data_IF_189665336526
#
_entry.id   IF_189665336526
#
_cell.length_a   1.000
_cell.length_b   1.000
_cell.length_c   1.000
_cell.angle_alpha   90.00
_cell.angle_beta   90.00
_cell.angle_gamma   90.00
#
_symmetry.space_group_name_H-M   'P 1'
#
loop_
_entity.id
_entity.type
_entity.pdbx_description
1 polymer ?
#
# COMPACT_ATOMS: atom_id res chain seq x y z
N UNK A 1 -19.15 -5.65 2.53
CA UNK A 1 -18.08 -5.46 3.14
C UNK A 1 -18.12 -6.94 4.27
N UNK A 2 -17.14 -7.70 4.38
CA UNK A 2 -16.91 -8.57 5.26
C UNK A 2 -17.37 -8.35 7.08
N UNK A 3 -17.36 -9.03 7.58
CA UNK A 3 -17.67 -9.14 9.06
C UNK A 3 -16.51 -8.37 9.53
N UNK A 4 -14.93 -9.01 9.21
CA UNK A 4 -14.06 -9.10 9.57
C UNK A 4 -13.54 -7.59 9.35
N UNK A 5 -13.66 -7.17 8.21
CA UNK A 5 -13.69 -5.31 7.81
C UNK A 5 -14.18 -4.70 8.58
N UNK A 6 -15.63 -4.90 9.10
CA UNK A 6 -16.31 -3.85 9.93
C UNK A 6 -15.94 -4.28 11.08
N UNK A 7 -15.19 -5.16 11.90
CA UNK A 7 -14.67 -5.53 12.98
C UNK A 7 -13.46 -4.14 13.12
N UNK A 8 -12.43 -4.89 12.25
CA UNK A 8 -11.51 -4.11 11.91
C UNK A 8 -11.28 -2.09 11.97
N UNK A 9 -12.53 -1.90 11.39
CA UNK A 9 -12.84 -0.42 11.16
C UNK A 9 -13.22 0.28 12.48
N UNK A 10 -13.93 -0.59 13.00
CA UNK A 10 -14.83 -0.46 14.85
C UNK A 10 -14.08 -0.02 15.39
N UNK A 11 -12.71 -1.18 15.50
CA UNK A 11 -11.87 -1.19 16.66
C UNK A 11 -10.90 0.02 16.42
N UNK A 12 -10.41 0.15 14.45
CA UNK A 12 -9.72 1.12 14.62
C UNK A 12 -10.31 2.66 14.96
N UNK A 13 -11.60 2.93 14.95
CA UNK A 13 -12.47 3.90 15.33
C UNK A 13 -12.43 4.39 16.43
N UNK A 14 -12.40 3.10 17.78
CA UNK A 14 -12.52 2.80 19.03
C UNK A 14 -11.42 3.70 19.76
N UNK A 15 -9.74 2.78 19.29
CA UNK A 15 -8.83 3.52 19.49
C UNK A 15 -8.39 5.07 19.02
N UNK A 16 -8.64 5.46 17.72
CA UNK A 16 -8.21 6.68 17.28
C UNK A 16 -9.46 7.58 17.03
N UNK A 17 -10.56 7.17 17.07
CA UNK A 17 -11.61 8.49 16.95
C UNK A 17 -11.34 8.83 15.07
N UNK A 18 -10.86 7.98 14.27
CA UNK A 18 -10.71 8.19 12.83
C UNK A 18 -11.63 7.23 11.74
N UNK A 19 -12.43 7.57 11.23
CA UNK A 19 -12.71 6.59 10.03
C UNK A 19 -12.49 6.13 9.48
N UNK A 20 -11.27 5.06 9.51
CA UNK A 20 -10.41 4.43 8.83
C UNK A 20 -10.14 4.88 7.26
N UNK A 21 -11.26 3.68 6.77
CA UNK A 21 -11.75 3.76 5.15
C UNK A 21 -12.17 4.62 4.47
N UNK A 22 -13.07 5.52 5.27
CA UNK A 22 -13.39 6.98 4.64
C UNK A 22 -11.98 7.85 4.84
N UNK A 23 -11.37 8.27 5.96
CA UNK A 23 -10.03 8.96 6.07
C UNK A 23 -8.91 8.97 5.10
N UNK A 24 -8.78 7.27 5.06
CA UNK A 24 -7.44 7.09 4.41
C UNK A 24 -7.26 7.65 3.15
N UNK A 25 -8.72 6.93 2.61
CA UNK A 25 -9.06 6.88 0.85
C UNK A 25 -9.41 8.37 0.27
N UNK A 26 -9.89 9.06 1.18
CA UNK A 26 -10.19 10.54 1.14
C UNK A 26 -8.80 11.39 0.76
N UNK A 27 -7.90 11.00 1.38
CA UNK A 27 -6.48 11.63 1.60
C UNK A 27 -6.07 11.38 0.30
N UNK A 28 -6.00 9.40 -0.30
CA UNK A 28 -5.18 9.29 -0.96
C UNK A 28 -5.46 10.28 -2.24
N UNK A 29 -7.32 10.21 -2.59
CA UNK A 29 -7.84 10.69 -3.33
C UNK A 29 -7.13 12.20 -3.78
N UNK A 30 -6.98 12.80 -2.29
CA UNK A 30 -6.02 14.10 -2.04
C UNK A 30 -4.71 14.29 -3.09
N UNK A 31 -4.02 13.35 -2.49
CA UNK A 31 -2.82 13.16 -2.92
C UNK A 31 -2.12 12.52 -3.72
N UNK A 32 -2.52 11.19 -3.90
CA UNK A 32 -2.00 10.42 -5.02
C UNK A 32 -1.79 11.10 -6.56
N UNK A 33 -2.33 12.03 -6.80
CA UNK A 33 -1.51 13.04 -8.51
C UNK A 33 -0.38 14.15 -7.83
N UNK A 34 -0.42 14.50 -6.81
CA UNK A 34 0.86 15.58 -6.18
C UNK A 34 1.91 13.99 -6.22
N UNK A 35 2.01 12.97 -5.11
CA UNK A 35 2.54 11.51 -5.19
C UNK A 35 3.38 11.25 -6.71
N UNK A 36 2.52 11.22 -7.80
CA UNK A 36 3.14 10.59 -8.65
C UNK A 36 3.59 11.88 -9.41
N UNK A 37 3.46 13.49 -9.34
CA UNK A 37 4.49 14.17 -9.77
C UNK A 37 5.99 14.33 -9.10
N UNK A 38 5.84 14.10 -7.62
CA UNK A 38 6.82 14.28 -6.96
C UNK A 38 7.77 12.59 -7.11
N UNK A 39 7.43 11.45 -7.56
CA UNK A 39 7.97 10.59 -8.33
C UNK A 39 9.11 10.59 -9.29
N UNK A 40 7.97 11.18 -10.22
CA UNK A 40 9.17 11.82 -11.72
C UNK A 40 9.41 12.91 -11.30
N UNK A 41 9.33 14.11 -10.38
CA UNK A 41 10.38 14.99 -10.01
C UNK A 41 11.93 14.97 -9.64
N UNK A 42 12.27 13.45 -9.24
CA UNK A 42 13.76 12.88 -8.85
C UNK A 42 14.08 12.49 -10.23
N UNK A 43 14.86 13.12 -11.52
CA UNK A 43 15.63 13.39 -12.61
C UNK A 43 16.96 12.83 -12.24
N UNK A 44 17.06 12.13 -12.53
CA UNK A 44 19.02 11.75 -12.25
C UNK A 44 19.44 10.19 -11.54
N UNK A 45 18.35 10.05 -10.83
CA UNK A 45 18.71 8.67 -10.03
C UNK A 45 17.12 8.43 -9.96
N UNK A 46 16.61 7.53 -10.61
CA UNK A 46 15.08 7.23 -10.29
C UNK A 46 15.74 5.48 -10.45
N UNK A 47 15.55 5.20 -9.21
CA UNK A 47 15.32 3.65 -8.85
C UNK A 47 15.08 3.13 -9.95
N UNK A 48 15.61 2.02 -10.44
CA UNK A 48 15.18 0.95 -11.37
C UNK A 48 13.38 0.42 -11.02
N UNK A 49 12.94 -0.27 -9.75
CA UNK A 49 11.90 -0.03 -9.17
C UNK A 49 10.62 1.09 -9.34
N UNK A 50 11.06 2.47 -8.92
CA UNK A 50 10.49 3.37 -8.90
C UNK A 50 9.91 3.74 -10.27
N UNK A 51 10.99 3.97 -11.19
CA UNK A 51 10.74 3.56 -12.31
C UNK A 51 10.01 2.91 -13.55
N UNK A 52 10.30 1.54 -13.19
CA UNK A 52 9.53 0.15 -13.49
C UNK A 52 8.33 0.74 -13.27
N UNK A 53 7.60 0.83 -11.93
CA UNK A 53 6.19 1.17 -11.28
C UNK A 53 5.25 2.39 -12.00
N UNK A 54 6.35 3.58 -12.64
CA UNK A 54 6.03 4.60 -13.14
C UNK A 54 5.55 4.01 -14.86
N UNK A 55 6.75 3.29 -15.55
CA UNK A 55 6.13 3.22 -16.49
C UNK A 55 5.18 2.19 -16.53
N UNK A 56 4.73 0.79 -15.87
CA UNK A 56 3.47 0.76 -16.01
C UNK A 56 1.95 1.28 -15.71
N UNK A 57 2.54 2.28 -15.11
CA UNK A 57 0.95 3.30 -14.62
C UNK A 57 1.02 3.83 -16.25
N UNK A 58 1.98 4.75 -16.55
CA UNK A 58 1.91 5.25 -17.78
C UNK A 58 1.27 4.56 -19.06
N UNK A 59 0.66 3.02 -19.11
CA UNK A 59 0.41 1.96 -19.88
C UNK A 59 -1.19 1.73 -19.72
N UNK A 60 -1.40 2.07 -18.44
CA UNK A 60 -2.78 1.65 -17.93
C UNK A 60 -3.70 2.91 -18.55
N UNK A 61 -5.02 2.15 -19.70
CA UNK A 61 -5.71 2.99 -20.14
C UNK A 61 -7.28 2.77 -19.88
N UNK A 62 -7.77 1.88 -18.88
CA UNK A 62 -8.24 1.87 -17.97
C UNK A 62 -8.62 1.73 -16.37
N UNK A 63 -9.50 2.06 -15.50
CA UNK A 63 -8.94 2.37 -13.97
C UNK A 63 -7.89 2.89 -13.81
N UNK A 64 -7.79 4.34 -14.37
CA UNK A 64 -6.42 5.03 -14.05
C UNK A 64 -6.26 5.60 -13.07
N UNK A 65 -7.58 5.99 -12.44
CA UNK A 65 -8.08 6.76 -11.20
C UNK A 65 -7.77 5.70 -9.58
N UNK A 66 -8.10 4.32 -9.58
CA UNK A 66 -7.68 3.26 -8.84
C UNK A 66 -6.60 2.87 -8.96
N UNK A 67 -6.02 2.67 -10.01
CA UNK A 67 -4.16 2.77 -10.47
C UNK A 67 -3.21 3.50 -10.07
N UNK A 68 -3.60 4.93 -10.14
CA UNK A 68 -3.15 5.80 -10.01
C UNK A 68 -2.78 5.84 -8.35
N UNK A 69 -3.92 5.58 -7.53
CA UNK A 69 -4.16 5.47 -6.21
C UNK A 69 -3.02 4.15 -5.47
N UNK A 70 -3.12 3.19 -5.97
CA UNK A 70 -2.16 1.58 -6.22
C UNK A 70 -0.76 2.28 -6.30
N UNK A 71 -0.65 2.48 -7.50
CA UNK A 71 0.80 3.29 -7.97
C UNK A 71 1.70 4.22 -6.78
N UNK A 72 0.87 5.36 -6.34
CA UNK A 72 1.18 6.15 -5.87
C UNK A 72 1.61 5.70 -4.20
N UNK A 73 0.62 4.52 -3.42
CA UNK A 73 1.27 3.65 -2.30
C UNK A 73 2.22 2.75 -2.48
N UNK A 74 2.42 1.73 -3.31
CA UNK A 74 3.56 1.21 -3.35
C UNK A 74 4.96 2.05 -4.19
N UNK A 75 4.71 3.11 -4.67
CA UNK A 75 5.63 3.88 -5.05
C UNK A 75 6.52 4.57 -3.55
N UNK A 76 5.63 4.78 -2.30
CA UNK A 76 5.88 5.70 -1.21
C UNK A 76 7.45 5.43 -0.71
N UNK A 77 7.30 3.66 -0.42
CA UNK A 77 8.57 3.30 0.27
C UNK A 77 9.74 3.66 -0.84
N UNK A 78 9.22 3.41 -1.66
CA UNK A 78 10.78 3.19 -2.77
C UNK A 78 10.77 4.72 -2.73
N UNK A 79 10.06 5.90 -3.17
CA UNK A 79 10.11 7.02 -2.93
C UNK A 79 11.04 7.59 -1.55
N UNK A 80 11.03 7.23 -0.46
CA UNK A 80 11.29 6.83 0.33
C UNK A 80 12.69 6.12 0.80
N UNK A 81 12.78 5.88 0.04
CA UNK A 81 14.07 4.88 0.18
C UNK A 81 14.27 3.98 1.17
N UNK A 82 12.90 3.14 1.08
CA UNK A 82 12.80 2.25 1.92
C UNK A 82 12.83 1.10 1.38
N UNK A 83 12.77 -0.58 2.08
CA UNK A 83 12.30 -1.51 1.90
C UNK A 83 11.17 -1.97 1.90
N UNK A 84 10.70 -2.73 1.32
CA UNK A 84 9.47 -3.26 1.51
C UNK A 84 9.40 -5.14 1.23
N UNK A 85 10.37 -5.17 0.74
CA UNK A 85 10.75 -6.50 1.05
C UNK A 85 10.20 -7.48 2.07
N UNK A 86 9.43 -8.64 2.01
CA UNK A 86 8.96 -8.90 2.94
C UNK A 86 7.05 -8.39 2.90
N UNK A 87 6.89 -7.11 2.68
CA UNK A 87 5.82 -6.55 3.36
C UNK A 87 4.49 -6.33 2.22
N UNK A 88 5.68 -6.26 0.99
CA UNK A 88 4.49 -6.02 -0.57
C UNK A 88 5.13 -7.32 -1.15
N UNK A 89 4.28 -8.53 -1.70
CA UNK A 89 4.70 -9.59 -2.19
C UNK A 89 3.80 -9.42 -3.68
N UNK A 90 4.36 -10.63 -4.35
CA UNK A 90 3.02 -10.85 -5.61
C UNK A 90 3.59 -12.15 -5.91
N UNK A 91 2.24 -12.98 -5.82
CA UNK A 91 2.28 -14.39 -6.44
C UNK A 91 1.50 -14.95 -7.73
N UNK A 92 1.68 -15.86 -7.87
CA UNK A 92 0.74 -16.09 -8.92
C UNK A 92 0.04 -17.17 -8.74
N UNK A 93 -1.44 -17.15 -8.60
CA UNK A 93 -3.29 -17.92 -8.41
C UNK A 93 -2.57 -19.24 -8.45
N UNK A 94 -1.30 -19.91 -9.08
CA UNK A 94 -1.14 -20.86 -8.95
C UNK A 94 0.14 -21.62 -8.17
N UNK A 95 0.76 -20.60 -7.84
CA UNK A 95 1.37 -20.65 -6.77
C UNK A 95 1.30 -21.58 -5.24
N UNK A 96 1.84 -22.35 -4.80
CA UNK A 96 1.33 -23.01 -3.32
C UNK A 96 1.81 -21.78 -2.45
N UNK A 97 0.76 -21.82 -1.63
CA UNK A 97 0.11 -20.61 -0.62
C UNK A 97 1.56 -20.60 0.56
N UNK A 98 1.91 -21.87 0.68
CA UNK A 98 3.06 -21.96 1.88
C UNK A 98 4.68 -21.21 1.57
N UNK A 99 4.65 -21.16 -0.12
CA UNK A 99 5.41 -20.62 -0.43
C UNK A 99 5.15 -18.94 -0.67
N UNK A 100 4.09 -19.06 -1.33
CA UNK A 100 3.69 -17.54 -1.28
C UNK A 100 3.56 -16.39 -0.62
N UNK A 101 3.67 -16.95 1.17
CA UNK A 101 3.30 -16.35 2.15
C UNK A 101 4.71 -16.38 3.21
N UNK A 102 5.72 -16.96 2.52
CA UNK A 102 6.76 -17.76 3.09
C UNK A 102 7.52 -16.13 3.77
N UNK A 103 8.34 -16.33 5.08
CA UNK A 103 8.83 -14.58 5.23
C UNK A 103 8.06 -13.54 5.05
N UNK A 104 6.87 -13.54 5.22
CA UNK A 104 6.39 -12.26 5.53
C UNK A 104 5.19 -12.61 7.02
N UNK A 105 5.98 -11.42 7.31
CA UNK A 105 5.34 -11.46 8.88
C UNK A 105 4.41 -10.10 8.93
N UNK A 106 4.94 -9.19 8.09
CA UNK A 106 2.90 -8.48 7.96
C UNK A 106 3.43 -8.43 6.39
N UNK A 107 2.24 -7.93 6.23
CA UNK A 107 1.98 -7.67 4.99
C UNK A 107 0.89 -7.89 3.84
N UNK A 108 0.92 -7.47 2.43
CA UNK A 108 -0.10 -7.50 1.66
C UNK A 108 0.39 -8.08 0.29
N UNK A 109 -0.43 -9.60 -0.39
CA UNK A 109 0.07 -10.37 -1.00
C UNK A 109 -0.68 -9.74 -1.89
N UNK A 110 0.05 -9.77 -3.45
CA UNK A 110 -1.30 -9.26 -4.91
C UNK A 110 -0.94 -10.85 -5.09
N UNK A 111 -2.42 -11.37 -5.79
CA UNK A 111 -2.60 -12.58 -5.98
C UNK A 111 -3.04 -12.51 -7.60
N UNK A 112 -2.08 -12.95 -8.61
CA UNK A 112 -2.21 -12.45 -10.46
C UNK A 112 -2.34 -13.55 -10.90
N UNK A 113 -3.06 -13.61 -12.20
CA UNK A 113 -3.33 -14.62 -12.59
C UNK A 113 -2.05 -15.17 -13.56
N UNK A 114 -1.77 -16.46 -13.48
CA UNK A 114 -0.68 -17.41 -14.46
C UNK A 114 -1.32 -17.35 -15.68
N UNK A 115 -1.12 -16.29 -16.45
CA UNK A 115 -0.86 -15.96 -18.00
C UNK A 115 -0.64 -16.69 -18.99
N UNK A 116 -0.50 -18.04 -19.69
CA UNK A 116 0.32 -18.88 -20.02
C UNK A 116 0.48 -18.13 -21.33
N UNK A 117 -0.55 -17.12 -22.25
CA UNK A 117 -0.58 -16.99 -23.17
C UNK A 117 -0.64 -15.13 -23.83
N UNK A 118 -0.12 -14.70 -23.12
CA UNK A 118 0.04 -13.21 -23.55
C UNK A 118 1.29 -12.33 -23.31
N UNK A 119 2.39 -13.01 -23.99
CA UNK A 119 3.91 -12.26 -23.36
C UNK A 119 4.16 -10.34 -23.88
N UNK A 120 3.15 -9.94 -23.74
CA UNK A 120 3.01 -8.40 -23.96
C UNK A 120 1.65 -8.01 -22.79
N UNK A 121 0.79 -9.03 -22.03
CA UNK A 121 -0.28 -8.44 -21.04
C UNK A 121 0.35 -8.20 -19.93
N UNK A 122 0.02 -7.15 -18.94
CA UNK A 122 0.63 -6.98 -17.84
C UNK A 122 -0.34 -7.88 -17.24
N UNK A 123 0.30 -8.37 -15.61
CA UNK A 123 -0.56 -9.45 -14.78
C UNK A 123 -2.03 -8.85 -14.58
N UNK A 124 -2.46 -9.62 -14.89
CA UNK A 124 -4.34 -9.09 -13.79
C UNK A 124 -4.23 -9.41 -12.37
N UNK A 125 -4.68 -8.72 -11.37
CA UNK A 125 -4.71 -8.64 -10.51
C UNK A 125 -5.60 -9.51 -10.27
N UNK A 126 -5.54 -10.75 -9.17
CA UNK A 126 -6.97 -11.82 -9.15
C UNK A 126 -7.67 -11.01 -7.99
N UNK A 127 -6.78 -11.34 -6.86
CA UNK A 127 -7.50 -11.45 -5.21
C UNK A 127 -6.04 -10.59 -4.92
N UNK A 128 -5.85 -10.00 -3.08
CA UNK A 128 -5.35 -9.57 -2.43
C UNK A 128 -5.35 -10.22 -1.06
N UNK A 129 -4.47 -10.16 -0.66
CA UNK A 129 -4.57 -11.23 1.40
C UNK A 129 -3.52 -9.95 1.12
N UNK A 130 -3.94 -10.41 3.32
CA UNK A 130 -3.25 -9.74 3.80
C UNK A 130 -2.63 -10.59 5.00
N UNK A 131 -1.34 -10.59 5.24
CA UNK A 131 -0.57 -11.91 6.01
C UNK A 131 -0.11 -11.08 7.33
N UNK A 132 -0.25 -12.00 8.27
CA UNK A 132 0.89 -11.80 9.45
C UNK A 132 1.17 -13.16 9.89
N UNK A 133 2.29 -13.17 10.44
CA UNK A 133 3.17 -14.39 10.70
C UNK A 133 3.03 -15.31 9.59
N UNK A 134 3.05 -15.15 8.34
CA UNK A 134 3.21 -16.01 7.28
C UNK A 134 1.93 -16.66 7.05
N UNK A 135 0.40 -16.02 7.45
CA UNK A 135 -0.69 -16.92 7.96
C UNK A 135 -1.77 -15.81 6.85
N UNK A 136 -2.72 -16.24 5.87
CA UNK A 136 -3.62 -15.47 5.48
C UNK A 136 -4.59 -15.37 6.32
N UNK A 137 -4.52 -13.71 6.72
CA UNK A 137 -5.94 -12.90 7.77
C UNK A 137 -7.06 -12.40 7.35
N UNK A 138 -7.19 -12.01 6.34
CA UNK A 138 -8.08 -11.47 5.27
C UNK A 138 -7.80 -11.63 3.60
N UNK A 139 -8.07 -12.34 2.72
CA UNK A 139 -8.68 -12.35 1.44
C UNK A 139 -9.70 -11.85 0.94
N UNK A 140 -9.23 -11.95 -0.05
CA UNK A 140 -10.40 -11.43 -1.47
C UNK A 140 -10.69 -9.55 -1.55
N UNK A 141 -9.49 -9.37 -1.36
CA UNK A 141 -9.71 -7.53 -1.24
C UNK A 141 -9.70 -7.50 -2.42
N UNK A 142 -10.86 -6.35 -2.57
CA UNK A 142 -11.09 -6.05 -4.42
C UNK A 142 -9.86 -4.87 -4.60
N UNK A 143 -9.32 -4.23 -3.77
CA UNK A 143 -8.39 -3.00 -4.42
C UNK A 143 -6.95 -2.88 -3.12
N UNK A 144 -5.69 -2.63 -3.67
CA UNK A 144 -4.75 -2.31 -3.34
C UNK A 144 -4.68 -1.26 -1.88
N UNK A 145 -5.32 -0.16 -2.48
CA UNK A 145 -5.77 0.82 -1.13
C UNK A 145 -6.46 0.28 -0.43
N UNK A 146 -7.42 -0.71 -0.37
CA UNK A 146 -8.02 -0.74 0.50
C UNK A 146 -7.51 -2.13 1.55
N UNK A 147 -6.88 -2.83 1.11
CA UNK A 147 -6.11 -3.94 1.42
C UNK A 147 -4.94 -3.12 2.57
N UNK A 148 -4.05 -2.15 1.93
CA UNK A 148 -3.50 -1.15 2.80
C UNK A 148 -4.39 -0.65 4.26
N UNK A 149 -4.81 0.48 3.64
CA UNK A 149 -6.20 0.54 5.02
C UNK A 149 -6.33 -0.53 5.67
N UNK A 150 -6.85 -1.46 5.90
CA UNK A 150 -7.11 -3.03 6.62
C UNK A 150 -6.01 -2.85 7.34
N UNK A 151 -5.28 -3.12 6.54
CA UNK A 151 -3.45 -3.78 7.00
C UNK A 151 -2.92 -2.81 8.31
N UNK A 152 -3.33 -1.69 8.30
CA UNK A 152 -3.08 -0.09 9.01
C UNK A 152 -4.10 -0.37 10.06
N UNK A 153 -5.12 -0.61 9.95
CA UNK A 153 -6.34 -0.95 10.52
C UNK A 153 -6.04 -2.04 12.05
N UNK A 154 -5.75 -3.30 10.93
CA UNK A 154 -5.29 -4.22 11.95
C UNK A 154 -3.68 -4.13 12.82
N UNK A 155 -2.79 -3.29 12.05
CA UNK A 155 -2.04 -3.18 13.43
C UNK A 155 -2.79 -2.76 14.48
N UNK A 156 -3.48 -1.34 14.92
CA UNK A 156 -4.37 -0.87 15.35
C UNK A 156 -5.18 -1.73 16.20
N UNK A 157 -5.37 -2.66 15.81
CA UNK A 157 -6.68 -3.17 16.67
C UNK A 157 -6.02 -4.47 17.10
N UNK A 158 -4.39 -4.89 16.97
CA UNK A 158 -4.14 -5.96 17.52
C UNK A 158 -2.24 -5.68 18.42
N UNK A 159 -2.38 -4.47 18.40
CA UNK A 159 -1.43 -3.23 18.80
C UNK A 159 0.00 -3.92 18.25
N UNK A 160 0.37 -4.51 17.06
CA UNK A 160 1.12 -4.51 16.48
C UNK A 160 2.65 -3.51 16.58
N UNK A 161 3.50 -3.50 15.97
CA UNK A 161 5.02 -2.32 15.85
C UNK A 161 4.40 -2.57 14.39
N UNK A 162 4.98 -1.45 13.95
CA UNK A 162 5.22 -1.01 12.23
C UNK A 162 6.10 -1.73 11.81
N UNK A 163 6.34 -2.15 10.44
CA UNK A 163 7.74 -2.73 10.41
C UNK A 163 9.06 -1.77 10.28
N UNK A 164 10.02 -2.06 10.85
CA UNK A 164 11.25 -0.93 10.89
C UNK A 164 11.51 -0.55 9.87
N UNK A 165 11.02 -1.31 8.59
CA UNK A 165 11.87 -0.89 7.11
C UNK A 165 11.40 0.06 6.59
N UNK A 166 10.05 0.15 7.13
CA UNK A 166 9.06 1.02 6.84
C UNK A 166 8.32 2.48 7.56
N UNK A 167 9.28 3.03 8.34
CA UNK A 167 9.08 3.52 9.74
C UNK A 167 8.49 4.66 8.86
N UNK A 168 8.80 5.28 7.75
CA UNK A 168 8.49 6.73 7.41
C UNK A 168 7.02 6.43 6.14
N UNK A 169 7.09 5.50 5.32
CA UNK A 169 6.01 5.32 4.70
C UNK A 169 4.68 5.10 6.05
N UNK A 170 4.95 4.47 7.19
CA UNK A 170 3.52 3.84 8.25
C UNK A 170 3.78 5.50 8.92
N UNK A 171 4.87 6.30 9.16
CA UNK A 171 4.66 7.69 9.59
C UNK A 171 4.17 8.61 8.27
N UNK A 172 4.32 8.70 7.32
CA UNK A 172 3.62 8.88 6.26
C UNK A 172 1.97 8.99 6.15
N UNK A 173 1.48 7.21 6.45
CA UNK A 173 0.19 7.01 6.68
C UNK A 173 -0.35 7.47 7.87
N UNK A 174 0.07 7.41 9.04
CA UNK A 174 -0.37 7.65 10.37
C UNK A 174 -0.29 9.39 10.10
N UNK A 175 0.27 10.23 9.87
CA UNK A 175 0.31 11.47 10.29
C UNK A 175 0.12 12.54 9.47
N UNK A 176 0.01 12.02 7.92
CA UNK A 176 -0.39 12.59 6.69
C UNK A 176 -1.79 12.58 6.31
N UNK A 177 -1.65 10.99 6.14
CA UNK A 177 -2.95 10.64 5.76
C UNK A 177 -4.52 10.44 6.98
N UNK A 178 -4.19 10.33 7.96
CA UNK A 178 -5.14 10.14 9.01
C UNK A 178 -4.93 10.93 10.26
N UNK A 179 -3.98 11.66 9.82
CA UNK A 179 -3.93 12.62 10.80
C UNK A 179 -4.14 12.60 12.44
N UNK A 180 -3.06 10.92 12.72
CA UNK A 180 -2.79 10.49 13.89
C UNK A 180 -2.09 11.29 14.35
N UNK A 181 -1.78 12.07 15.30
CA UNK A 181 -0.63 13.01 16.08
C UNK A 181 0.05 14.07 15.49
N UNK A 182 1.07 14.86 15.96
CA UNK A 182 1.20 16.18 15.73
C UNK A 182 2.60 16.35 14.78
N UNK A 183 3.92 15.46 15.82
CA UNK A 183 4.86 15.46 15.44
C UNK A 183 5.42 14.76 14.18
N UNK A 184 6.34 15.39 12.99
CA UNK A 184 6.51 14.53 11.89
C UNK A 184 7.84 14.31 11.87
N UNK A 185 8.66 13.75 11.70
CA UNK A 185 9.89 13.70 11.51
C UNK A 185 10.48 14.50 10.14
N UNK A 186 11.95 14.89 10.68
CA UNK A 186 12.07 16.28 9.31
C UNK A 186 11.65 15.80 7.78
N UNK A 187 11.87 14.21 7.53
CA UNK A 187 11.44 13.74 5.99
C UNK A 187 10.18 13.38 5.68
N UNK A 188 9.48 13.33 6.58
CA UNK A 188 8.07 13.23 6.68
C UNK A 188 7.42 14.54 6.75
N UNK A 189 7.80 15.64 7.14
CA UNK A 189 7.54 16.75 7.04
C UNK A 189 8.28 17.49 5.76
N UNK A 190 9.00 16.77 5.18
CA UNK A 190 9.72 17.71 3.79
C UNK A 190 8.73 16.94 2.74
N UNK A 191 8.21 15.90 2.49
CA UNK A 191 7.02 15.53 2.36
C UNK A 191 5.93 16.00 2.39
N UNK A 192 5.09 16.19 3.46
CA UNK A 192 3.64 16.64 3.34
C UNK A 192 3.84 18.36 2.81
N UNK A 193 4.91 19.04 3.23
CA UNK A 193 4.83 20.21 2.38
C UNK A 193 5.20 20.52 0.84
N UNK A 194 5.67 19.11 0.81
CA UNK A 194 5.79 19.09 -1.20
C UNK A 194 4.40 18.86 -1.49
N UNK A 195 3.60 18.22 -0.61
CA UNK A 195 2.04 17.33 -1.05
C UNK A 195 0.78 18.60 -1.22
N UNK A 196 1.79 19.60 -0.43
CA UNK A 196 0.94 21.13 -0.53
C UNK A 196 1.13 22.44 -1.61
N UNK A 197 1.74 21.60 -2.40
CA UNK A 197 2.31 22.27 -3.58
C UNK A 197 1.99 22.03 -4.76
#
# INVERSE_FOLDING_TARGET
MSTITSKICAEFFRVTRVELMKTFLSSLDEHSAQLIKLYRSRSGKLEKELKNLLDIFDEKTTDVLEYRKSTALRGLPLYLKEQSDGFLKTCLDTDPEDVAVQGMELGILTVVEDDVGTVNSFPTTRSIALIIEEQIVLDDINSFPSAFALLFGLIYALNLDYPKNLRYTFEVIQKVFLNLGTDCSARVQALKNSLLK
#
